data_IF_040856310641
#
_entry.id   IF_040856310641
#
_cell.length_a   1.000
_cell.length_b   1.000
_cell.length_c   1.000
_cell.angle_alpha   90.00
_cell.angle_beta   90.00
_cell.angle_gamma   90.00
#
_symmetry.space_group_name_H-M   'P 1'
#
loop_
_entity.id
_entity.type
_entity.pdbx_description
1 polymer ?
#
# COMPACT_ATOMS: atom_id res chain seq x y z
N UNK A 1 -22.47 6.21 -10.21
CA UNK A 1 -21.04 7.02 -10.05
C UNK A 1 -19.81 6.58 -9.66
N UNK A 2 -19.14 6.03 -10.01
CA UNK A 2 -17.18 5.63 -10.11
C UNK A 2 -17.11 5.17 -11.05
N UNK A 3 -18.23 3.71 -11.55
CA UNK A 3 -18.65 2.79 -12.59
C UNK A 3 -18.81 4.05 -13.85
N UNK A 4 -19.52 5.19 -13.60
CA UNK A 4 -20.06 5.94 -14.60
C UNK A 4 -19.23 6.83 -15.00
N UNK A 5 -18.21 7.53 -13.93
CA UNK A 5 -17.17 8.18 -13.79
C UNK A 5 -16.07 7.64 -14.67
N UNK A 6 -15.75 6.43 -14.63
CA UNK A 6 -14.83 5.56 -15.57
C UNK A 6 -14.98 5.16 -17.06
N UNK A 7 -16.45 5.85 -17.20
CA UNK A 7 -16.65 6.00 -18.59
C UNK A 7 -16.13 6.67 -19.53
N UNK A 8 -16.27 8.01 -18.53
CA UNK A 8 -15.84 9.42 -18.88
C UNK A 8 -14.65 9.93 -18.84
N UNK A 9 -13.64 9.29 -18.40
CA UNK A 9 -12.10 9.59 -18.07
C UNK A 9 -11.71 9.31 -19.00
N UNK A 10 -10.16 9.53 -18.79
CA UNK A 10 -8.93 9.04 -19.70
C UNK A 10 -8.52 8.26 -19.17
N UNK A 11 -8.11 7.35 -19.89
CA UNK A 11 -7.15 6.08 -19.76
C UNK A 11 -5.93 6.38 -19.54
N UNK A 12 -5.44 7.42 -19.59
CA UNK A 12 -3.75 7.71 -19.04
C UNK A 12 -4.25 9.40 -18.59
N UNK A 13 -3.11 9.41 -17.65
CA UNK A 13 -3.15 10.93 -16.94
C UNK A 13 -2.18 11.46 -18.11
N UNK A 14 -2.35 12.91 -17.89
CA UNK A 14 -1.72 13.48 -18.96
C UNK A 14 -0.74 14.56 -18.36
N UNK A 15 -0.49 13.92 -17.45
CA UNK A 15 0.93 14.46 -16.59
C UNK A 15 1.87 12.78 -16.18
N UNK A 16 3.05 13.13 -16.10
CA UNK A 16 4.17 11.81 -15.85
C UNK A 16 3.81 11.43 -14.65
N UNK A 17 3.20 12.04 -13.50
CA UNK A 17 3.19 11.90 -11.94
C UNK A 17 1.59 10.73 -11.66
N UNK A 18 0.96 10.40 -12.26
CA UNK A 18 -0.16 10.19 -12.16
C UNK A 18 -0.96 10.88 -11.43
N UNK A 19 -0.87 12.32 -11.02
CA UNK A 19 -1.58 13.17 -10.10
C UNK A 19 -2.81 13.43 -10.64
N UNK A 20 -3.45 13.28 -12.28
CA UNK A 20 -4.75 13.16 -11.87
C UNK A 20 -5.44 11.57 -11.78
N UNK A 21 -6.64 12.18 -12.36
CA UNK A 21 -7.83 11.45 -11.77
C UNK A 21 -8.27 10.81 -13.20
N UNK A 22 -8.05 9.14 -13.20
CA UNK A 22 -8.20 8.22 -14.99
C UNK A 22 -9.56 7.77 -14.47
N UNK A 23 -9.84 6.85 -15.91
CA UNK A 23 -10.73 5.50 -15.17
C UNK A 23 -9.95 4.67 -14.52
N UNK A 24 -8.94 4.19 -14.63
CA UNK A 24 -8.36 3.13 -13.38
C UNK A 24 -8.45 3.42 -12.37
N UNK A 25 -7.93 4.89 -11.81
CA UNK A 25 -7.97 5.42 -11.21
C UNK A 25 -9.41 5.07 -10.11
N UNK A 26 -10.62 5.40 -10.84
CA UNK A 26 -12.06 5.01 -10.46
C UNK A 26 -12.91 4.02 -10.50
N UNK A 27 -12.05 2.99 -11.39
CA UNK A 27 -12.25 1.51 -11.24
C UNK A 27 -11.50 1.09 -9.50
N UNK A 28 -10.31 1.66 -9.62
CA UNK A 28 -9.95 1.00 -8.43
C UNK A 28 -10.65 1.36 -6.70
N UNK A 29 -10.83 2.79 -6.64
CA UNK A 29 -11.75 2.99 -5.81
C UNK A 29 -13.74 2.78 -5.70
N UNK A 30 -13.97 2.48 -6.51
CA UNK A 30 -14.92 1.59 -7.14
C UNK A 30 -14.96 -0.12 -6.42
N UNK A 31 -13.53 -0.58 -6.82
CA UNK A 31 -13.17 -1.53 -5.93
C UNK A 31 -13.48 -1.41 -4.62
N UNK A 32 -12.67 -0.63 -4.23
CA UNK A 32 -12.30 -1.09 -2.72
C UNK A 32 -13.59 -0.11 -1.81
N UNK A 33 -14.66 0.95 -2.67
CA UNK A 33 -15.86 1.28 -1.63
C UNK A 33 -16.88 -0.18 -1.75
N UNK A 34 -16.60 -0.72 -3.22
CA UNK A 34 -17.60 -1.77 -2.91
C UNK A 34 -17.20 -3.24 -2.23
N UNK A 35 -16.34 -3.08 -1.86
CA UNK A 35 -15.72 -4.34 -1.01
C UNK A 35 -15.45 -4.02 0.22
N UNK A 36 -15.53 -2.53 0.64
CA UNK A 36 -15.88 -1.76 2.36
C UNK A 36 -17.76 -2.31 2.31
N UNK A 37 -18.41 -1.57 1.76
CA UNK A 37 -19.50 -1.35 2.00
C UNK A 37 -20.36 -3.07 1.77
N UNK A 38 -19.66 -4.09 0.76
CA UNK A 38 -20.29 -5.35 0.81
C UNK A 38 -20.01 -6.11 2.05
N UNK A 39 -18.68 -6.22 2.61
CA UNK A 39 -18.40 -6.39 3.57
C UNK A 39 -19.14 -5.84 5.06
N UNK A 40 -19.10 -4.75 5.45
CA UNK A 40 -20.16 -4.11 5.79
C UNK A 40 -21.03 -4.24 6.42
N UNK A 41 -21.88 -4.56 5.47
CA UNK A 41 -23.69 -5.02 5.00
C UNK A 41 -23.51 -6.92 5.41
N UNK A 42 -22.64 -7.74 4.71
CA UNK A 42 -22.26 -8.97 5.49
C UNK A 42 -22.42 -9.05 6.78
N UNK A 43 -21.63 -8.30 7.18
CA UNK A 43 -21.09 -8.60 9.35
C UNK A 43 -22.56 -7.68 9.80
N UNK A 44 -22.70 -7.07 9.55
CA UNK A 44 -24.38 -6.51 10.19
C UNK A 44 -25.82 -7.33 9.79
N UNK A 45 -25.55 -7.70 8.66
CA UNK A 45 -27.08 -8.75 8.52
C UNK A 45 -27.84 -7.96 7.53
N UNK A 46 -27.20 -6.56 6.81
CA UNK A 46 -27.73 -6.00 6.02
C UNK A 46 -28.39 -6.95 4.59
N UNK A 47 -29.05 -6.51 3.89
CA UNK A 47 -29.65 -6.70 2.70
C UNK A 47 -28.55 -6.32 1.69
N UNK A 48 -28.45 -7.20 0.55
CA UNK A 48 -28.00 -6.91 -1.11
C UNK A 48 -26.34 -7.22 -0.45
N UNK A 49 -25.25 -7.36 -0.05
CA UNK A 49 -24.23 -7.71 0.42
C UNK A 49 -23.49 -7.84 -0.73
N UNK A 50 -24.04 -9.09 -1.61
CA UNK A 50 -23.53 -9.66 -2.83
C UNK A 50 -23.54 -9.17 -4.19
N UNK A 51 -24.20 -8.25 -4.04
CA UNK A 51 -24.49 -7.08 -5.44
C UNK A 51 -22.95 -6.37 -5.17
N UNK A 52 -22.66 -6.09 -4.14
CA UNK A 52 -21.67 -4.66 -3.50
C UNK A 52 -20.32 -5.76 -4.01
N UNK A 53 -19.97 -6.73 -3.26
CA UNK A 53 -18.50 -7.70 -3.77
C UNK A 53 -18.75 -7.92 -5.00
N UNK A 54 -20.00 -8.66 -6.06
CA UNK A 54 -19.54 -8.76 -7.58
C UNK A 54 -19.13 -6.92 -7.58
N UNK A 55 -19.62 -6.41 -7.80
CA UNK A 55 -18.94 -4.91 -8.53
C UNK A 55 -17.66 -4.82 -8.05
N UNK A 56 -17.00 -5.45 -6.49
CA UNK A 56 -15.83 -5.07 -5.75
C UNK A 56 -14.94 -6.20 -7.16
N UNK A 57 -15.50 -7.43 -7.23
CA UNK A 57 -14.38 -7.79 -7.89
C UNK A 57 -14.54 -8.01 -9.35
N UNK A 58 -15.80 -7.49 -10.14
CA UNK A 58 -15.45 -7.44 -11.57
C UNK A 58 -14.65 -6.00 -12.02
N UNK A 59 -14.32 -4.58 -10.88
CA UNK A 59 -13.96 -3.78 -11.25
C UNK A 59 -12.75 -3.77 -11.27
N UNK A 60 -11.97 -4.95 -10.14
CA UNK A 60 -11.22 -5.13 -9.80
C UNK A 60 -10.67 -5.95 -10.32
N UNK A 61 -11.30 -7.16 -11.50
CA UNK A 61 -10.82 -8.00 -12.52
C UNK A 61 -10.58 -7.09 -13.67
N UNK A 62 -11.51 -6.12 -13.98
CA UNK A 62 -11.37 -4.96 -14.85
C UNK A 62 -9.88 -4.23 -15.03
N UNK A 63 -9.98 -3.64 -13.97
CA UNK A 63 -8.59 -3.04 -13.97
C UNK A 63 -7.45 -3.91 -13.66
N UNK A 64 -6.99 -5.15 -13.37
CA UNK A 64 -6.35 -6.46 -13.34
C UNK A 64 -6.01 -6.54 -14.56
N UNK A 65 -6.68 -6.70 -15.32
CA UNK A 65 -7.10 -6.79 -17.49
C UNK A 65 -6.50 -6.19 -18.13
N UNK A 66 -7.02 -4.65 -17.86
CA UNK A 66 -7.18 -3.69 -19.20
C UNK A 66 -6.33 -2.43 -18.53
N UNK A 67 -5.70 -2.48 -17.92
CA UNK A 67 -5.33 -1.22 -17.12
C UNK A 67 -3.97 -0.99 -17.82
N UNK A 68 -3.12 -2.10 -17.59
CA UNK A 68 -1.96 -2.24 -18.18
C UNK A 68 -0.47 -2.10 -16.81
N UNK A 69 -1.32 -1.56 -15.70
CA UNK A 69 -0.34 -1.25 -14.31
C UNK A 69 0.30 -2.90 -13.82
N UNK A 70 1.08 -3.01 -13.24
CA UNK A 70 1.85 -4.31 -13.09
C UNK A 70 3.06 -3.78 -11.53
N UNK A 71 3.46 -4.90 -10.74
CA UNK A 71 4.09 -4.31 -9.37
C UNK A 71 5.55 -3.84 -9.86
N UNK A 72 5.67 -2.83 -9.47
CA UNK A 72 7.23 -2.22 -9.13
C UNK A 72 8.36 -3.18 -8.89
N UNK A 73 9.08 -3.46 -9.65
CA UNK A 73 10.30 -4.30 -9.71
C UNK A 73 11.83 -3.69 -9.48
N UNK A 74 12.08 -2.90 -9.99
CA UNK A 74 13.13 -2.26 -9.76
C UNK A 74 14.17 -2.31 -8.82
N UNK A 75 15.49 -2.01 -8.92
CA UNK A 75 16.34 -2.02 -7.74
C UNK A 75 15.92 -3.20 -6.92
N UNK A 76 16.93 -2.86 -5.27
CA UNK A 76 16.93 -4.01 -4.57
C UNK A 76 15.67 -3.95 -3.53
N UNK A 77 15.85 -2.77 -2.93
CA UNK A 77 14.27 -3.10 -2.09
C UNK A 77 13.24 -2.36 -2.91
N UNK A 78 12.96 -2.72 -4.31
CA UNK A 78 11.56 -1.80 -5.04
C UNK A 78 10.34 -1.60 -4.39
N UNK A 79 9.85 -2.15 -3.00
CA UNK A 79 8.91 -1.66 -2.34
C UNK A 79 9.14 -0.51 -1.76
N UNK A 80 10.51 -0.58 -0.94
CA UNK A 80 10.67 0.71 -0.12
C UNK A 80 10.93 1.23 -1.08
N UNK A 81 11.60 1.64 -2.05
CA UNK A 81 11.99 2.12 -3.46
C UNK A 81 10.98 3.32 -3.75
N UNK A 82 9.62 3.18 -4.13
CA UNK A 82 8.61 2.77 -4.21
C UNK A 82 7.91 4.49 -3.50
N UNK A 83 8.20 4.13 -2.30
CA UNK A 83 7.72 4.90 -1.40
C UNK A 83 8.42 5.83 -0.92
N UNK A 84 10.12 5.79 -0.92
CA UNK A 84 11.00 6.96 -1.22
C UNK A 84 11.10 7.96 -2.18
N UNK A 85 10.71 7.15 -3.44
CA UNK A 85 10.91 8.23 -4.69
C UNK A 85 10.34 9.93 -4.61
N UNK A 86 10.89 10.52 -5.30
CA UNK A 86 10.73 11.69 -5.54
C UNK A 86 9.20 12.18 -6.10
N UNK A 87 9.29 11.16 -7.03
CA UNK A 87 8.14 10.94 -8.08
C UNK A 87 7.59 9.63 -8.20
N UNK A 88 6.19 9.26 -7.91
CA UNK A 88 4.79 8.57 -7.89
C UNK A 88 6.15 7.38 -9.10
N UNK A 89 6.26 6.07 -8.89
CA UNK A 89 6.32 5.05 -9.44
C UNK A 89 5.61 4.76 -10.45
N UNK A 90 4.96 5.36 -11.96
CA UNK A 90 4.05 5.33 -12.34
C UNK A 90 3.38 3.37 -13.10
N UNK A 91 4.49 2.79 -12.62
CA UNK A 91 4.57 1.40 -13.14
C UNK A 91 3.03 0.54 -12.65
N UNK A 92 2.89 0.90 -10.59
CA UNK A 92 2.22 0.60 -10.08
C UNK A 92 1.74 1.59 -9.29
N UNK A 93 1.75 2.83 -9.12
CA UNK A 93 1.47 3.74 -8.22
C UNK A 93 0.12 4.61 -9.55
N UNK A 94 -1.28 4.10 -9.19
CA UNK A 94 -2.53 4.65 -9.71
C UNK A 94 -2.82 5.93 -9.91
N UNK A 95 -2.37 6.36 -8.27
CA UNK A 95 -2.84 8.04 -8.50
C UNK A 95 -2.22 8.39 -7.12
N UNK A 96 -1.64 9.26 -7.13
CA UNK A 96 -0.74 10.29 -6.61
C UNK A 96 -0.65 11.77 -6.08
N UNK A 97 -0.75 12.21 -4.96
CA UNK A 97 -0.55 13.19 -4.77
C UNK A 97 0.46 13.87 -4.56
N UNK A 98 0.97 15.09 -5.21
CA UNK A 98 2.03 15.45 -5.38
C UNK A 98 2.50 17.02 -4.17
N UNK A 99 3.27 16.80 -3.30
CA UNK A 99 3.91 17.56 -2.61
C UNK A 99 4.86 18.41 -2.94
N UNK A 100 5.23 19.52 -3.35
CA UNK A 100 6.07 20.37 -3.48
C UNK A 100 5.79 22.42 -3.07
N UNK A 101 6.67 22.14 -1.44
CA UNK A 101 6.42 23.48 -0.83
C UNK A 101 6.71 24.48 -1.67
N UNK A 102 7.88 24.83 -2.59
CA UNK A 102 7.96 25.91 -3.54
C UNK A 102 6.69 26.17 -4.62
N UNK A 103 6.51 25.21 -5.37
CA UNK A 103 5.35 25.31 -6.12
C UNK A 103 4.07 25.37 -5.98
N UNK A 104 3.68 24.42 -4.77
CA UNK A 104 2.30 23.85 -4.43
C UNK A 104 2.10 24.72 -2.50
N UNK A 105 3.13 25.38 -1.85
CA UNK A 105 3.11 25.67 -1.00
C UNK A 105 2.47 24.19 0.02
N UNK A 106 2.55 23.07 -0.46
CA UNK A 106 2.35 21.64 0.19
C UNK A 106 3.50 20.88 1.05
N UNK A 107 3.18 20.82 2.18
CA UNK A 107 4.32 19.56 2.74
C UNK A 107 3.66 18.95 3.67
N UNK A 108 4.53 17.77 4.40
CA UNK A 108 4.09 16.95 5.35
C UNK A 108 5.24 17.04 6.19
N UNK A 109 4.99 16.60 7.39
CA UNK A 109 6.04 16.61 8.63
C UNK A 109 6.06 14.92 9.14
N UNK A 110 5.31 13.97 8.49
CA UNK A 110 5.12 12.28 8.66
C UNK A 110 6.56 12.16 8.95
N UNK A 111 7.24 11.89 8.16
CA UNK A 111 8.69 11.46 9.07
C UNK A 111 9.10 12.01 10.08
N UNK A 112 8.97 13.42 10.43
CA UNK A 112 9.57 13.99 11.75
C UNK A 112 8.42 13.57 12.51
N UNK A 113 7.28 13.13 12.37
CA UNK A 113 6.41 12.72 13.76
C UNK A 113 6.21 11.42 13.32
N UNK A 114 6.50 10.23 13.08
CA UNK A 114 6.98 9.20 12.93
C UNK A 114 8.65 8.73 13.85
N UNK A 115 9.53 10.02 13.75
CA UNK A 115 10.52 9.73 14.60
C UNK A 115 10.39 10.42 15.99
N UNK A 116 9.34 11.45 16.22
CA UNK A 116 9.25 11.67 17.45
C UNK A 116 7.95 11.41 18.51
N UNK A 117 6.79 11.08 17.33
CA UNK A 117 5.74 10.67 18.58
C UNK A 117 5.47 9.09 18.44
N UNK A 118 6.91 8.51 18.48
CA UNK A 118 6.86 6.93 18.64
C UNK A 118 6.08 6.29 18.01
N UNK A 119 5.30 6.61 17.22
CA UNK A 119 4.35 5.70 16.23
C UNK A 119 4.91 4.58 16.19
N UNK A 120 4.03 3.50 15.90
CA UNK A 120 4.19 1.98 15.91
C UNK A 120 3.18 1.31 15.20
N UNK A 121 3.46 0.17 15.02
CA UNK A 121 2.30 -1.18 14.26
C UNK A 121 2.22 -1.99 15.28
N UNK A 122 0.67 -2.27 15.15
CA UNK A 122 0.32 -3.32 16.12
C UNK A 122 1.11 -4.47 15.66
N UNK A 123 1.18 -5.66 17.14
CA UNK A 123 1.84 -6.90 16.70
C UNK A 123 0.20 -7.92 15.92
N UNK A 124 -0.72 -7.31 15.88
CA UNK A 124 -1.53 -8.13 15.13
C UNK A 124 -0.93 -7.84 13.65
N UNK A 125 -0.82 -6.33 13.38
CA UNK A 125 -0.29 -6.29 11.78
C UNK A 125 1.04 -7.05 11.75
N UNK A 126 1.89 -6.75 12.16
CA UNK A 126 3.26 -7.36 12.42
C UNK A 126 3.20 -9.48 12.15
N UNK A 127 2.04 -9.63 12.59
CA UNK A 127 1.67 -10.99 12.26
C UNK A 127 1.30 -11.20 11.55
N UNK A 128 0.90 -10.67 10.40
CA UNK A 128 0.46 -10.65 8.51
C UNK A 128 1.58 -10.82 8.13
N UNK A 129 2.73 -10.40 8.11
CA UNK A 129 3.86 -10.58 7.25
C UNK A 129 4.41 -11.98 7.16
N UNK A 130 4.57 -12.98 6.75
CA UNK A 130 4.74 -13.85 6.38
C UNK A 130 6.70 -14.22 6.61
N UNK A 131 6.84 -15.57 7.27
CA UNK A 131 8.31 -15.90 7.20
C UNK A 131 8.41 -15.76 5.17
N UNK A 132 10.08 -15.94 5.12
CA UNK A 132 10.61 -15.93 3.74
C UNK A 132 10.44 -16.98 2.93
N UNK A 133 10.05 -18.03 3.45
CA UNK A 133 9.63 -19.39 3.26
C UNK A 133 8.09 -19.36 2.71
N UNK A 134 7.03 -18.04 3.03
CA UNK A 134 6.14 -18.04 3.03
C UNK A 134 4.79 -18.89 4.13
N UNK A 135 5.81 -19.48 5.12
CA UNK A 135 4.68 -20.01 6.37
C UNK A 135 4.42 -18.70 7.34
N UNK A 136 3.54 -18.96 8.17
CA UNK A 136 2.51 -17.73 8.73
C UNK A 136 4.01 -18.24 10.13
N UNK A 137 4.28 -16.59 10.16
CA UNK A 137 4.69 -16.25 11.16
C UNK A 137 4.33 -16.73 12.86
N UNK A 138 3.07 -16.86 12.97
CA UNK A 138 2.22 -17.38 14.05
C UNK A 138 2.35 -19.05 14.03
N UNK A 139 2.38 -19.37 13.18
CA UNK A 139 2.37 -21.10 13.14
C UNK A 139 4.16 -21.43 14.11
N UNK A 140 4.76 -20.50 14.54
CA UNK A 140 6.13 -20.75 14.84
C UNK A 140 6.18 -21.10 16.88
N UNK A 141 6.30 -21.91 17.43
CA UNK A 141 6.24 -22.06 18.47
C UNK A 141 7.05 -21.07 19.51
N UNK A 142 6.01 -20.09 20.11
CA UNK A 142 7.16 -19.03 21.35
C UNK A 142 6.92 -17.87 20.31
N UNK A 143 5.97 -17.70 19.23
CA UNK A 143 6.41 -16.57 18.98
C UNK A 143 5.67 -15.64 19.37
N UNK A 144 4.62 -15.85 20.47
CA UNK A 144 4.25 -14.61 20.95
C UNK A 144 5.25 -14.15 22.24
N UNK A 145 6.25 -14.78 22.92
CA UNK A 145 7.01 -14.49 23.40
C UNK A 145 8.43 -13.60 22.95
N UNK A 146 8.43 -13.73 21.40
CA UNK A 146 9.53 -13.77 20.76
C UNK A 146 10.12 -12.22 21.22
N UNK A 147 11.30 -12.21 21.00
CA UNK A 147 12.21 -10.69 21.21
C UNK A 147 12.15 -10.11 20.22
N UNK A 148 12.08 -8.60 19.70
CA UNK A 148 11.88 -8.02 18.50
C UNK A 148 12.63 -8.22 17.46
N UNK A 149 14.19 -8.66 18.15
CA UNK A 149 15.49 -8.87 17.75
C UNK A 149 15.34 -10.35 16.66
N UNK A 150 14.59 -11.38 16.97
CA UNK A 150 14.05 -12.43 16.63
C UNK A 150 12.93 -12.69 15.77
N UNK A 151 12.02 -11.87 16.18
CA UNK A 151 10.60 -11.83 15.77
C UNK A 151 10.97 -11.46 13.90
N UNK A 152 11.80 -10.47 13.77
CA UNK A 152 11.85 -9.45 12.54
C UNK A 152 13.00 -10.31 11.70
N UNK A 153 13.62 -11.62 11.85
CA UNK A 153 14.70 -12.31 11.67
C UNK A 153 13.53 -13.53 10.49
N UNK A 154 14.00 -13.44 9.16
CA UNK A 154 13.48 -14.42 8.02
C UNK A 154 12.19 -14.09 8.05
N UNK A 155 11.94 -13.04 7.58
CA UNK A 155 10.50 -12.42 7.59
C UNK A 155 10.53 -12.27 5.96
N UNK A 156 8.95 -11.88 5.49
CA UNK A 156 9.13 -11.29 4.39
C UNK A 156 9.32 -10.19 3.82
N UNK A 157 10.90 -10.03 3.17
CA UNK A 157 11.32 -9.05 2.78
C UNK A 157 11.06 -7.55 2.87
N UNK A 158 9.60 -7.39 2.75
CA UNK A 158 8.48 -5.88 2.68
C UNK A 158 8.84 -5.79 4.18
N UNK A 159 8.67 -6.22 5.35
CA UNK A 159 8.56 -6.01 7.09
C UNK A 159 9.80 -5.21 6.79
N UNK A 160 10.75 -5.66 6.40
CA UNK A 160 11.86 -4.71 6.40
C UNK A 160 12.33 -3.34 5.97
N UNK A 161 11.27 -3.29 4.98
CA UNK A 161 10.97 -1.94 3.93
C UNK A 161 9.92 -1.11 4.94
N UNK A 162 9.57 -1.59 5.26
CA UNK A 162 8.00 -1.16 5.91
C UNK A 162 8.35 -0.59 7.60
N UNK A 163 9.02 -1.54 8.35
CA UNK A 163 9.06 -1.28 9.89
C UNK A 163 10.49 -1.08 10.04
N UNK A 164 10.99 -0.08 10.80
CA UNK A 164 12.24 0.20 11.62
C UNK A 164 12.44 -1.46 12.04
N UNK A 165 13.71 -1.96 11.62
CA UNK A 165 14.34 -3.32 11.93
C UNK A 165 15.83 -3.00 12.43
N UNK A 166 15.95 -3.63 13.03
CA UNK A 166 17.77 -3.97 13.87
C UNK A 166 18.38 -4.03 12.71
N UNK A 167 19.84 -3.03 12.42
CA UNK A 167 20.07 -2.55 11.67
C UNK A 167 19.88 -1.46 10.16
N UNK A 168 18.95 -1.00 10.63
CA UNK A 168 18.33 -0.20 9.19
C UNK A 168 19.36 0.89 8.73
N UNK A 169 19.36 0.89 7.90
CA UNK A 169 20.14 1.97 7.16
C UNK A 169 19.04 2.85 6.57
N UNK A 170 19.06 4.20 6.55
CA UNK A 170 18.28 5.11 6.26
C UNK A 170 18.90 5.83 4.83
N UNK A 171 17.77 5.61 4.07
CA UNK A 171 18.06 5.44 2.68
C UNK A 171 18.88 7.24 1.88
N UNK A 172 19.91 6.96 1.24
CA UNK A 172 21.24 7.88 1.45
C UNK A 172 22.15 8.39 2.20
N UNK A 173 22.16 7.41 3.05
CA UNK A 173 23.34 6.62 4.39
C UNK A 173 23.90 5.51 4.24
N UNK A 174 25.13 5.86 4.51
CA UNK A 174 25.81 4.97 4.75
C UNK A 174 26.05 3.64 6.70
N UNK A 175 25.63 4.29 7.49
CA UNK A 175 25.88 4.16 9.15
C UNK A 175 24.29 3.67 9.40
N UNK A 176 24.39 2.68 9.98
CA UNK A 176 23.20 2.06 10.64
C UNK A 176 22.37 3.20 11.56
N UNK A 177 21.54 3.34 11.30
CA UNK A 177 20.76 4.27 12.25
C UNK A 177 19.85 3.89 13.48
N UNK A 178 19.72 2.12 13.57
CA UNK A 178 18.50 1.72 14.68
C UNK A 178 19.32 0.54 14.91
#
# INVERSE_FOLDING_TARGET
DFQDAATSLPTKSTETRNTRVTKWAALAFASQAALYEGTYRKYHGLDNYEKYLEIAASTARQFIDESGFSLYKEGTEPYRDMFCADNAKTTEVVLARAYNFEGLQLSHSVQFSIANLQMGFTRRFMNHYLMADGTRFTDKQGYETMFYTDEVKNRDPRLQQTVLCPNYIQKGETTVTA
#
